data_IF_858953727735
#
_entry.id   IF_858953727735
#
_cell.length_a   1.000
_cell.length_b   1.000
_cell.length_c   1.000
_cell.angle_alpha   90.00
_cell.angle_beta   90.00
_cell.angle_gamma   90.00
#
_symmetry.space_group_name_H-M   'P 1'
#
loop_
_entity.id
_entity.type
_entity.pdbx_description
1 polymer ?
#
# COMPACT_ATOMS: atom_id res chain seq x y z
N UNK A 1 -22.20 -5.48 -14.68
CA UNK A 1 -22.04 -6.78 -15.05
C UNK A 1 -21.45 -7.46 -13.47
N UNK A 2 -21.96 -8.18 -12.74
CA UNK A 2 -21.60 -8.58 -11.75
C UNK A 2 -20.51 -10.36 -11.85
N UNK A 3 -20.04 -10.21 -11.13
CA UNK A 3 -19.02 -11.53 -10.79
C UNK A 3 -19.42 -11.86 -9.25
N UNK A 4 -18.90 -13.46 -8.96
CA UNK A 4 -19.53 -13.90 -7.39
C UNK A 4 -20.48 -13.54 -7.08
N UNK A 5 -21.90 -13.42 -7.80
CA UNK A 5 -22.74 -12.77 -7.22
C UNK A 5 -23.92 -14.02 -6.97
N UNK A 6 -23.45 -15.22 -6.32
CA UNK A 6 -23.96 -16.52 -6.16
C UNK A 6 -23.59 -17.36 -4.49
N UNK A 7 -23.90 -16.01 -3.47
CA UNK A 7 -22.95 -16.73 -2.34
C UNK A 7 -24.16 -17.77 -1.41
N UNK A 8 -23.30 -18.76 -0.86
CA UNK A 8 -24.00 -20.15 -0.46
C UNK A 8 -23.40 -20.20 1.24
N UNK A 9 -22.64 -19.31 1.59
CA UNK A 9 -22.47 -19.12 3.19
C UNK A 9 -21.02 -19.60 3.49
N UNK A 10 -20.19 -20.06 2.57
CA UNK A 10 -19.27 -20.99 2.55
C UNK A 10 -17.45 -20.31 2.04
N UNK A 11 -18.14 -19.63 0.39
CA UNK A 11 -17.62 -19.19 -0.41
C UNK A 11 -17.00 -17.86 -0.37
N UNK A 12 -17.29 -17.34 1.28
CA UNK A 12 -16.87 -15.71 0.94
C UNK A 12 -15.04 -15.54 0.31
N UNK A 13 -14.95 -14.59 -0.69
CA UNK A 13 -13.42 -14.14 -1.28
C UNK A 13 -13.17 -15.09 -1.83
N UNK A 14 -13.92 -16.44 -2.46
CA UNK A 14 -13.55 -17.68 -3.27
C UNK A 14 -13.35 -17.31 -4.32
N UNK A 15 -11.57 -17.02 -4.47
CA UNK A 15 -11.27 -16.63 -6.18
C UNK A 15 -12.03 -15.38 -6.51
N UNK A 16 -12.16 -14.26 -5.57
CA UNK A 16 -12.94 -12.90 -6.20
C UNK A 16 -12.57 -12.60 -4.86
N UNK A 17 -12.86 -11.06 -5.26
CA UNK A 17 -12.81 -10.01 -4.37
C UNK A 17 -11.56 -9.44 -4.84
N UNK A 18 -11.13 -8.49 -3.41
CA UNK A 18 -10.19 -7.52 -3.54
C UNK A 18 -8.72 -7.77 -3.83
N UNK A 19 -8.34 -8.86 -2.56
CA UNK A 19 -7.27 -10.80 -2.71
C UNK A 19 -7.28 -11.02 -4.00
N UNK A 20 -8.32 -11.13 -5.11
CA UNK A 20 -8.44 -12.30 -6.10
C UNK A 20 -9.01 -11.26 -7.05
N UNK A 21 -8.28 -10.18 -7.75
CA UNK A 21 -8.75 -9.67 -9.09
C UNK A 21 -8.92 -10.22 -10.53
N UNK A 22 -8.17 -11.08 -10.88
CA UNK A 22 -7.85 -11.61 -11.94
C UNK A 22 -9.19 -11.64 -12.63
N UNK A 23 -9.85 -12.21 -12.31
CA UNK A 23 -11.20 -12.54 -13.06
C UNK A 23 -11.96 -11.53 -13.73
N UNK A 24 -12.30 -10.33 -12.51
CA UNK A 24 -12.02 -9.04 -13.06
C UNK A 24 -11.35 -8.20 -14.28
N UNK A 25 -10.47 -8.11 -14.17
CA UNK A 25 -9.04 -7.79 -14.99
C UNK A 25 -10.31 -8.21 -16.23
N UNK A 26 -10.22 -10.16 -16.26
CA UNK A 26 -10.30 -10.14 -17.65
C UNK A 26 -12.41 -9.73 -18.21
N UNK A 27 -12.93 -9.78 -17.41
CA UNK A 27 -13.82 -9.19 -17.13
C UNK A 27 -13.84 -7.65 -18.21
N UNK A 28 -13.44 -6.43 -16.98
CA UNK A 28 -13.48 -5.49 -17.78
C UNK A 28 -13.00 -5.72 -19.24
N UNK A 29 -11.57 -5.96 -19.94
CA UNK A 29 -11.19 -5.81 -20.73
C UNK A 29 -12.16 -7.00 -22.01
N UNK A 30 -12.53 -7.76 -21.45
CA UNK A 30 -13.82 -8.36 -22.34
C UNK A 30 -14.95 -7.54 -22.90
N UNK A 31 -15.44 -6.77 -21.85
CA UNK A 31 -16.75 -6.30 -21.81
C UNK A 31 -16.20 -4.55 -22.75
N UNK A 32 -15.48 -4.53 -22.67
CA UNK A 32 -14.92 -2.68 -22.59
C UNK A 32 -15.35 -2.11 -21.65
N UNK A 33 -15.63 -2.29 -20.24
CA UNK A 33 -16.07 -1.46 -19.15
C UNK A 33 -14.65 -0.42 -19.08
N UNK A 34 -15.44 0.44 -18.74
CA UNK A 34 -14.74 1.97 -18.31
C UNK A 34 -14.08 1.41 -17.02
N UNK A 35 -14.46 0.79 -15.90
CA UNK A 35 -13.76 0.73 -14.56
C UNK A 35 -14.06 -0.43 -14.10
N UNK A 36 -13.34 -1.98 -13.60
CA UNK A 36 -14.05 -2.88 -12.62
C UNK A 36 -13.75 -2.56 -10.89
N UNK A 37 -14.53 -3.04 -10.10
CA UNK A 37 -14.51 -2.71 -8.74
C UNK A 37 -14.73 -3.82 -7.64
N UNK A 38 -13.68 -4.10 -7.21
CA UNK A 38 -14.03 -5.49 -6.36
C UNK A 38 -13.78 -5.19 -5.13
N UNK A 39 -14.49 -5.79 -3.98
CA UNK A 39 -14.73 -5.86 -2.51
C UNK A 39 -13.96 -6.80 -2.11
N UNK A 40 -13.49 -6.51 -0.75
CA UNK A 40 -13.55 -7.83 0.14
C UNK A 40 -14.90 -8.55 0.75
N UNK A 41 -14.59 -9.74 1.50
CA UNK A 41 -15.68 -10.16 1.88
C UNK A 41 -16.80 -9.58 3.45
N UNK A 42 -16.06 -8.84 3.73
CA UNK A 42 -17.06 -7.82 4.89
C UNK A 42 -17.05 -6.05 4.10
N UNK A 43 -16.56 -6.09 3.33
CA UNK A 43 -17.00 -4.72 2.40
C UNK A 43 -16.33 -3.66 2.85
N UNK A 44 -14.76 -3.44 3.87
CA UNK A 44 -14.20 -2.27 4.10
C UNK A 44 -13.11 -2.43 2.84
N UNK A 45 -12.89 -2.79 2.43
CA UNK A 45 -11.62 -2.70 1.12
C UNK A 45 -12.32 -2.90 -0.35
N UNK A 46 -11.97 -2.17 -0.72
CA UNK A 46 -11.78 -1.96 -2.01
C UNK A 46 -10.43 -1.99 -2.87
N UNK A 47 -10.30 -2.57 -4.33
CA UNK A 47 -9.74 -2.54 -5.46
C UNK A 47 -10.54 -2.04 -6.85
N UNK A 48 -9.77 -0.85 -7.41
CA UNK A 48 -10.03 -1.17 -8.73
C UNK A 48 -9.91 -1.59 -9.86
N UNK A 49 -10.03 -1.45 -11.16
CA UNK A 49 -9.52 -2.25 -12.29
C UNK A 49 -9.48 -1.13 -13.37
N UNK A 50 -8.45 -0.62 -13.99
CA UNK A 50 -8.72 0.16 -15.06
C UNK A 50 -9.24 -0.19 -16.58
N UNK A 51 -9.88 0.33 -17.56
CA UNK A 51 -10.37 -0.27 -18.98
C UNK A 51 -9.00 -1.46 -19.27
N UNK A 52 -7.77 -1.16 -19.07
CA UNK A 52 -6.96 -1.40 -19.64
C UNK A 52 -6.46 -2.99 -18.73
N UNK A 53 -7.43 -3.23 -18.01
CA UNK A 53 -7.04 -4.22 -16.72
C UNK A 53 -6.07 -4.16 -16.04
N UNK A 54 -5.37 -3.16 -15.59
CA UNK A 54 -4.12 -2.70 -14.54
C UNK A 54 -5.46 -2.48 -13.33
N UNK A 55 -4.53 -3.11 -12.39
CA UNK A 55 -5.17 -3.08 -10.44
C UNK A 55 -4.93 -1.64 -10.36
N UNK A 56 -5.54 -0.78 -9.98
CA UNK A 56 -5.87 0.25 -9.08
C UNK A 56 -5.77 0.01 -7.31
N UNK A 57 -4.72 0.27 -6.81
CA UNK A 57 -4.78 -0.31 -5.42
C UNK A 57 -5.41 0.61 -4.36
N UNK A 58 -5.28 0.17 -3.68
CA UNK A 58 -5.30 1.78 -2.05
C UNK A 58 -4.22 2.92 -2.01
N UNK A 59 -3.07 2.39 -2.67
CA UNK A 59 -2.43 3.61 -2.31
C UNK A 59 -2.58 4.67 -3.63
N UNK A 60 -3.02 3.68 -4.63
CA UNK A 60 -3.71 5.17 -6.07
C UNK A 60 -4.99 5.67 -5.49
N UNK A 61 -6.17 4.99 -4.95
CA UNK A 61 -7.45 5.21 -4.87
C UNK A 61 -7.15 6.48 -3.79
N UNK A 62 -6.03 6.24 -2.38
CA UNK A 62 -5.47 7.73 -1.77
C UNK A 62 -5.32 8.63 -2.41
N UNK A 63 -4.15 8.38 -3.53
CA UNK A 63 -4.11 9.84 -4.26
C UNK A 63 -5.27 10.06 -4.89
N UNK A 64 -5.88 9.77 -5.84
CA UNK A 64 -7.03 9.96 -6.59
C UNK A 64 -7.82 11.12 -5.80
N UNK A 65 -8.50 10.29 -4.28
CA UNK A 65 -8.96 11.09 -3.58
C UNK A 65 -8.29 12.50 -2.82
N UNK A 66 -6.99 12.57 -2.60
CA UNK A 66 -6.72 13.53 -1.92
C UNK A 66 -6.30 14.54 -3.04
N UNK A 67 -6.28 14.18 -4.27
CA UNK A 67 -5.93 14.99 -5.44
C UNK A 67 -7.33 15.87 -5.87
N UNK A 68 -8.75 15.21 -5.61
CA UNK A 68 -9.83 15.39 -5.93
C UNK A 68 -9.95 16.39 -4.68
N UNK A 69 -10.43 15.99 -3.66
CA UNK A 69 -10.64 17.06 -1.83
C UNK A 69 -9.65 18.14 -2.65
N UNK A 70 -8.16 18.31 -2.79
CA UNK A 70 -7.36 19.17 -3.02
C UNK A 70 -8.03 20.43 -4.15
N UNK A 71 -8.12 20.00 -5.07
CA UNK A 71 -9.04 20.67 -6.52
C UNK A 71 -10.19 21.41 -5.69
N UNK A 72 -10.14 20.91 -5.23
CA UNK A 72 -12.16 21.19 -4.42
C UNK A 72 -11.73 22.26 -3.29
N UNK A 73 -10.75 22.94 -3.16
CA UNK A 73 -10.24 23.58 -1.61
C UNK A 73 -10.57 22.86 -0.68
N UNK A 74 -11.19 21.12 -0.15
CA UNK A 74 -11.32 20.83 0.95
C UNK A 74 -10.25 19.63 1.74
N UNK A 75 -8.94 20.12 1.28
CA UNK A 75 -8.21 19.55 1.93
C UNK A 75 -6.70 20.70 2.29
N UNK A 76 -7.92 21.79 2.43
CA UNK A 76 -6.72 22.55 3.34
C UNK A 76 -6.91 22.61 4.74
N UNK A 77 -5.25 22.31 5.61
CA UNK A 77 -4.43 22.07 6.67
C UNK A 77 -4.75 20.92 7.29
N UNK A 78 -4.70 20.18 6.31
CA UNK A 78 -5.04 18.63 6.74
C UNK A 78 -4.14 17.96 5.51
N UNK A 79 -4.07 16.81 5.48
CA UNK A 79 -2.77 15.71 5.18
C UNK A 79 -3.46 14.28 4.93
N UNK A 80 -2.46 13.48 4.57
CA UNK A 80 -2.95 12.08 4.16
C UNK A 80 -2.41 10.84 5.13
N UNK A 81 -2.73 10.04 5.92
CA UNK A 81 -2.24 9.02 6.73
C UNK A 81 -1.61 7.69 5.88
N UNK A 82 -0.59 7.22 5.64
CA UNK A 82 -0.84 5.95 5.63
C UNK A 82 -0.01 5.33 6.16
N UNK A 83 0.59 4.27 5.26
CA UNK A 83 1.41 3.05 5.99
C UNK A 83 3.08 2.73 5.89
N UNK A 84 3.65 2.38 7.07
CA UNK A 84 4.98 1.89 6.47
C UNK A 84 5.48 1.27 4.94
N UNK A 85 4.10 0.85 4.59
CA UNK A 85 3.97 -0.16 3.50
C UNK A 85 3.22 0.62 2.18
N UNK A 86 2.76 1.81 2.17
CA UNK A 86 2.55 2.66 0.84
C UNK A 86 3.58 2.87 0.49
N UNK A 87 3.31 2.77 -0.94
CA UNK A 87 4.43 3.31 -2.07
C UNK A 87 4.87 4.45 -2.08
N UNK A 88 6.33 4.67 -2.12
CA UNK A 88 7.25 6.06 -2.40
C UNK A 88 6.44 6.68 -3.72
N UNK A 89 5.77 6.43 -4.09
CA UNK A 89 5.30 7.49 -5.22
C UNK A 89 4.37 8.04 -4.73
N UNK A 90 3.27 7.61 -3.98
CA UNK A 90 2.32 8.32 -3.17
C UNK A 90 2.76 9.49 -2.15
N UNK A 91 3.85 9.28 -1.51
CA UNK A 91 4.27 10.71 -1.02
C UNK A 91 5.01 11.47 -1.67
N UNK A 92 5.68 11.03 -2.95
CA UNK A 92 6.42 12.12 -3.70
C UNK A 92 5.37 12.75 -4.68
N UNK A 93 4.33 11.91 -4.84
CA UNK A 93 3.28 12.45 -5.75
C UNK A 93 2.21 13.85 -4.52
N UNK A 94 2.23 12.89 -3.73
CA UNK A 94 1.66 14.43 -2.40
C UNK A 94 2.55 15.52 -2.06
N UNK A 95 3.84 15.00 -1.78
CA UNK A 95 4.42 16.09 -1.49
C UNK A 95 4.44 17.06 -2.94
N UNK A 96 4.35 17.11 -3.95
CA UNK A 96 4.44 17.94 -5.32
C UNK A 96 3.59 18.48 -5.22
N UNK A 97 2.32 18.14 -4.54
CA UNK A 97 1.21 19.16 -4.31
C UNK A 97 1.29 19.63 -3.27
N UNK A 98 1.80 19.75 -2.77
CA UNK A 98 2.16 20.35 -1.51
C UNK A 98 1.25 19.79 -0.34
N UNK A 99 0.88 18.32 -0.34
CA UNK A 99 0.22 17.55 0.50
C UNK A 99 0.62 16.81 1.43
N UNK A 100 0.73 17.39 2.79
CA UNK A 100 1.38 16.64 3.75
C UNK A 100 1.06 14.95 3.76
N UNK A 101 2.26 14.62 4.26
CA UNK A 101 2.14 13.08 4.43
C UNK A 101 2.50 12.07 5.61
N UNK A 102 2.01 11.57 6.11
CA UNK A 102 1.96 10.99 7.60
C UNK A 102 2.08 9.32 7.33
N UNK A 103 3.62 8.42 7.73
CA UNK A 103 3.11 7.04 7.87
C UNK A 103 2.91 6.64 9.60
N UNK A 104 2.26 5.71 9.63
CA UNK A 104 2.40 4.84 10.74
C UNK A 104 2.83 3.51 10.35
N UNK A 105 2.81 2.84 11.50
CA UNK A 105 2.23 1.05 11.63
C UNK A 105 1.16 0.56 10.03
N UNK A 106 1.42 -0.67 10.30
CA UNK A 106 0.52 -1.54 9.54
C UNK A 106 -0.36 -1.36 10.41
N UNK A 107 -1.95 -1.46 9.87
CA UNK A 107 -3.19 -1.64 10.56
C UNK A 107 -3.92 -0.80 10.49
N UNK A 108 -5.45 -0.91 9.76
CA UNK A 108 -6.00 0.19 10.08
C UNK A 108 -6.46 1.47 11.55
N UNK A 109 -6.33 0.73 12.55
CA UNK A 109 -6.73 1.43 14.09
C UNK A 109 -5.14 1.79 14.03
N UNK A 110 -4.16 2.07 13.63
CA UNK A 110 -2.63 2.75 13.68
C UNK A 110 -3.01 4.27 12.87
N UNK A 111 -3.99 3.81 11.50
CA UNK A 111 -3.97 4.91 10.50
C UNK A 111 -5.20 6.05 11.18
N UNK A 112 -6.37 4.86 12.15
CA UNK A 112 -6.99 5.91 12.36
C UNK A 112 -6.60 6.95 13.52
N UNK A 113 -5.90 5.90 14.59
CA UNK A 113 -5.61 6.87 16.06
C UNK A 113 -4.51 7.84 14.90
N UNK A 114 -3.50 8.03 14.23
CA UNK A 114 -2.78 9.14 13.52
C UNK A 114 -3.76 9.97 13.12
N UNK A 115 -4.60 9.50 12.08
CA UNK A 115 -5.87 10.88 11.68
C UNK A 115 -6.54 11.58 12.81
N UNK A 116 -6.88 10.81 14.15
CA UNK A 116 -7.78 11.60 15.55
C UNK A 116 -6.12 12.58 15.62
N UNK A 117 -5.07 12.02 16.30
CA UNK A 117 -4.02 12.64 16.28
C UNK A 117 -3.69 13.76 15.97
N UNK A 118 -4.07 14.04 14.20
CA UNK A 118 -3.40 15.06 13.85
C UNK A 118 -4.58 15.98 13.10
N UNK A 119 -6.17 15.48 13.49
CA UNK A 119 -7.23 16.15 12.98
C UNK A 119 -7.31 16.24 11.65
N UNK A 120 -6.99 15.34 11.32
CA UNK A 120 -6.83 14.57 9.68
C UNK A 120 -8.57 13.64 9.15
N UNK A 121 -8.58 13.46 7.90
CA UNK A 121 -9.90 12.70 7.56
C UNK A 121 -9.38 11.66 6.74
N UNK A 122 -8.46 11.56 6.03
CA UNK A 122 -8.24 10.72 4.91
C UNK A 122 -7.07 10.20 5.03
N UNK A 123 -6.94 8.56 4.63
CA UNK A 123 -6.09 7.77 5.39
C UNK A 123 -6.36 6.83 4.54
N UNK A 124 -5.14 6.09 4.38
CA UNK A 124 -5.57 3.82 3.91
C UNK A 124 -4.25 3.53 3.63
N UNK A 125 -4.37 2.19 3.28
CA UNK A 125 -3.64 1.26 3.08
C UNK A 125 -3.58 0.56 1.78
N UNK A 126 -2.25 0.06 0.88
CA UNK A 126 -2.38 -0.93 -0.16
C UNK A 126 -3.58 -1.40 -0.09
N UNK A 127 -3.71 -1.88 0.70
CA UNK A 127 -4.84 -3.47 0.59
C UNK A 127 -6.48 -2.70 0.00
N UNK A 128 -6.16 -1.60 -0.01
CA UNK A 128 -7.84 -1.33 -0.05
C UNK A 128 -8.70 -0.47 1.05
N UNK A 129 -7.85 -0.92 2.24
CA UNK A 129 -8.93 -0.06 3.29
C UNK A 129 -8.63 1.40 3.38
N UNK A 130 -9.73 1.93 3.06
CA UNK A 130 -9.46 3.29 2.87
C UNK A 130 -10.70 4.35 3.82
N UNK A 131 -9.82 4.78 4.70
CA UNK A 131 -10.43 6.11 5.89
C UNK A 131 -10.94 7.18 5.29
N UNK A 132 -12.37 7.69 5.97
CA UNK A 132 -12.29 9.02 5.10
C UNK A 132 -13.47 9.49 6.79
N UNK A 133 -12.95 10.45 7.34
CA UNK A 133 -13.76 10.47 8.26
C UNK A 133 -14.78 11.50 8.56
N UNK A 134 -14.90 12.16 7.51
CA UNK A 134 -16.17 12.93 6.90
C UNK A 134 -17.08 12.01 6.87
N UNK A 135 -16.89 10.77 5.83
CA UNK A 135 -17.92 9.81 5.42
C UNK A 135 -18.67 9.01 6.05
N UNK A 136 -17.53 8.19 6.89
CA UNK A 136 -17.49 7.24 7.84
C UNK A 136 -16.46 6.90 8.82
N UNK A 137 -16.66 6.60 9.93
CA UNK A 137 -16.21 6.21 11.09
C UNK A 137 -14.78 4.78 10.88
N UNK A 138 -14.76 4.36 9.89
CA UNK A 138 -14.51 3.10 9.69
C UNK A 138 -14.00 2.99 8.08
N UNK A 139 -13.24 2.22 7.62
CA UNK A 139 -13.07 1.77 6.37
C UNK A 139 -14.41 1.38 5.83
N UNK A 140 -14.60 1.89 4.12
CA UNK A 140 -16.18 1.39 3.89
C UNK A 140 -15.41 1.33 1.88
N UNK A 141 -15.25 0.28 1.65
CA UNK A 141 -15.18 0.00 0.04
C UNK A 141 -16.07 0.62 -1.06
N UNK A 142 -17.37 0.33 -0.27
CA UNK A 142 -18.59 0.96 -1.66
C UNK A 142 -18.01 2.19 -1.27
N UNK A 143 -18.19 3.06 -0.48
CA UNK A 143 -18.50 4.75 0.01
C UNK A 143 -17.04 5.00 -0.90
N UNK A 144 -15.74 4.51 -0.34
CA UNK A 144 -14.62 4.93 -1.21
C UNK A 144 -14.73 4.63 -3.08
N UNK A 145 -15.18 3.48 -3.36
CA UNK A 145 -15.26 3.44 -4.67
C UNK A 145 -16.86 4.75 -5.35
N UNK A 146 -17.54 5.02 -4.77
CA UNK A 146 -18.08 5.63 -5.00
C UNK A 146 -17.81 7.43 -4.89
N UNK A 147 -16.63 7.58 -4.11
CA UNK A 147 -16.13 8.66 -4.20
C UNK A 147 -14.84 9.01 -5.53
N UNK A 148 -14.36 7.36 -5.64
CA UNK A 148 -13.34 7.73 -6.62
C UNK A 148 -14.36 7.82 -8.22
N UNK A 149 -15.44 6.89 -8.25
CA UNK A 149 -16.60 7.51 -9.30
C UNK A 149 -16.89 8.88 -9.24
N UNK A 150 -17.60 9.76 -8.36
CA UNK A 150 -17.61 11.02 -8.16
C UNK A 150 -16.46 11.65 -8.62
N UNK A 151 -15.08 11.44 -8.36
CA UNK A 151 -14.14 12.38 -8.97
C UNK A 151 -13.63 12.32 -10.08
N UNK A 152 -13.99 10.87 -11.03
CA UNK A 152 -14.09 11.02 -12.22
C UNK A 152 -15.26 11.72 -12.89
N UNK A 153 -16.25 11.79 -12.39
CA UNK A 153 -17.35 12.14 -12.90
C UNK A 153 -17.41 13.88 -12.87
N UNK A 154 -16.72 14.29 -11.62
CA UNK A 154 -16.71 15.73 -11.56
C UNK A 154 -15.26 16.47 -12.54
N UNK A 155 -14.26 15.85 -12.99
CA UNK A 155 -13.23 16.09 -13.66
C UNK A 155 -13.71 15.54 -14.70
N UNK A 156 -14.54 15.20 -15.54
CA UNK A 156 -14.89 14.35 -16.79
C UNK A 156 -13.61 13.50 -17.01
N UNK A 157 -12.94 12.75 -16.01
CA UNK A 157 -11.38 12.12 -16.42
C UNK A 157 -11.65 10.86 -16.26
N UNK A 158 -10.75 9.83 -17.21
CA UNK A 158 -10.70 8.22 -17.04
C UNK A 158 -9.92 8.20 -15.37
N UNK A 159 -9.88 7.04 -15.00
CA UNK A 159 -8.79 6.67 -13.89
C UNK A 159 -7.13 7.09 -13.91
N UNK A 160 -7.06 6.37 -15.36
CA UNK A 160 -5.67 6.88 -15.94
C UNK A 160 -5.23 8.53 -15.97
N UNK A 161 -6.48 9.10 -16.23
CA UNK A 161 -6.19 10.75 -16.17
C UNK A 161 -6.04 10.83 -15.35
N UNK A 162 -6.43 10.36 -13.78
CA UNK A 162 -6.31 11.07 -12.39
C UNK A 162 -5.18 10.51 -12.08
N UNK A 163 -4.35 9.52 -12.36
CA UNK A 163 -3.51 8.68 -12.23
C UNK A 163 -2.25 9.49 -12.96
N UNK A 164 -2.35 10.35 -13.96
CA UNK A 164 -1.12 10.55 -15.06
C UNK A 164 0.27 11.80 -14.16
N UNK A 165 -0.30 12.03 -13.06
CA UNK A 165 1.12 12.18 -12.33
C UNK A 165 1.64 11.73 -11.00
N UNK A 166 0.76 10.40 -10.96
CA UNK A 166 1.23 9.67 -9.93
C UNK A 166 1.89 8.23 -10.88
N UNK A 167 3.05 8.49 -9.98
CA UNK A 167 4.12 6.96 -10.80
C UNK A 167 4.12 5.81 -9.18
N UNK A 168 3.87 4.79 -9.35
CA UNK A 168 3.87 3.42 -8.48
C UNK A 168 5.22 3.28 -9.06
N UNK A 169 6.13 2.90 -7.47
CA UNK A 169 7.70 2.70 -7.49
C UNK A 169 7.67 1.29 -7.40
N UNK A 170 8.07 0.80 -8.50
CA UNK A 170 8.63 -0.83 -8.38
C UNK A 170 9.22 -1.17 -6.77
N UNK A 171 8.62 -2.51 -6.42
CA UNK A 171 8.99 -2.60 -4.34
C UNK A 171 9.02 -4.37 -5.05
N UNK A 172 9.77 -4.83 -3.95
CA UNK A 172 10.29 -6.42 -3.76
C UNK A 172 10.16 -6.46 -2.03
N UNK A 173 9.53 -7.54 -1.83
CA UNK A 173 9.08 -8.05 -0.60
C UNK A 173 9.65 -9.71 -0.77
N UNK A 174 11.05 -9.65 0.57
CA UNK A 174 11.43 -11.19 0.54
C UNK A 174 11.08 -11.55 2.59
N UNK A 175 10.65 -12.43 3.02
CA UNK A 175 10.74 -13.15 3.89
C UNK A 175 11.95 -13.94 4.09
N UNK A 176 12.45 -13.56 5.39
CA UNK A 176 13.57 -14.23 5.59
C UNK A 176 13.22 -15.29 6.96
N UNK A 177 13.28 -16.38 6.84
CA UNK A 177 13.29 -17.03 8.17
C UNK A 177 14.11 -17.01 9.31
N UNK A 178 13.69 -16.52 10.50
CA UNK A 178 14.72 -16.03 11.88
C UNK A 178 13.66 -16.73 13.35
N UNK A 179 14.26 -17.05 13.89
CA UNK A 179 13.68 -17.19 15.33
C UNK A 179 13.06 -16.46 16.14
N UNK A 180 14.25 -15.67 16.28
CA UNK A 180 13.69 -14.61 17.22
C UNK A 180 13.78 -13.09 16.04
N UNK A 181 12.78 -12.67 15.51
CA UNK A 181 13.11 -11.60 14.61
C UNK A 181 13.18 -10.33 15.40
N UNK A 182 12.32 -10.11 16.65
CA UNK A 182 12.34 -9.05 17.57
C UNK A 182 13.55 -8.86 17.93
N UNK A 183 14.63 -9.55 18.48
CA UNK A 183 15.67 -9.30 19.27
C UNK A 183 16.57 -9.17 17.75
N UNK A 184 16.49 -10.14 16.63
CA UNK A 184 17.39 -9.52 15.77
C UNK A 184 17.74 -8.47 15.35
N UNK A 185 16.13 -7.56 15.11
CA UNK A 185 16.50 -6.64 14.48
C UNK A 185 17.37 -5.10 15.62
N UNK A 186 16.99 -5.15 16.60
CA UNK A 186 17.96 -4.56 18.04
C UNK A 186 19.02 -4.84 17.81
N UNK A 187 19.69 -6.01 17.37
CA UNK A 187 21.37 -6.51 16.96
C UNK A 187 21.92 -5.06 16.63
N UNK A 188 23.39 -4.48 17.15
CA UNK A 188 23.89 -3.77 16.31
C UNK A 188 24.71 -4.05 15.16
N UNK A 189 24.52 -5.13 14.48
CA UNK A 189 24.76 -5.93 13.78
C UNK A 189 23.59 -4.95 12.31
N UNK A 190 22.75 -5.62 12.72
CA UNK A 190 21.73 -5.47 11.90
C UNK A 190 21.56 -3.85 11.66
N UNK A 191 21.59 -3.14 12.99
CA UNK A 191 21.07 -1.44 13.01
C UNK A 191 22.23 -1.47 11.82
N UNK A 192 22.97 -1.74 11.65
CA UNK A 192 24.44 -1.13 10.97
C UNK A 192 23.76 -1.75 9.62
N UNK A 193 23.61 -2.78 9.55
CA UNK A 193 23.28 -3.07 8.28
C UNK A 193 21.79 -2.14 7.65
N UNK A 194 21.21 -1.88 8.29
CA UNK A 194 19.88 -1.59 8.22
C UNK A 194 20.22 0.49 7.63
N UNK A 195 21.44 0.65 8.40
CA UNK A 195 21.36 2.27 7.91
C UNK A 195 22.43 2.36 6.81
N UNK A 196 22.92 1.47 6.66
CA UNK A 196 24.22 1.06 5.34
C UNK A 196 23.51 1.03 3.86
N UNK A 197 22.31 0.54 4.08
CA UNK A 197 21.54 -0.25 3.06
C UNK A 197 20.63 1.33 2.59
N UNK A 198 20.19 1.29 3.99
CA UNK A 198 19.34 3.30 3.50
C UNK A 198 19.67 3.99 2.98
N UNK A 199 21.24 4.23 3.56
CA UNK A 199 22.64 5.26 2.77
C UNK A 199 22.96 4.85 1.18
N UNK A 200 22.86 3.68 1.07
CA UNK A 200 23.05 3.04 -0.66
C UNK A 200 21.93 3.26 -1.39
N UNK A 201 20.78 3.45 -0.58
CA UNK A 201 19.60 3.44 -1.51
C UNK A 201 19.37 5.05 -1.63
N UNK A 202 19.50 5.83 -0.77
CA UNK A 202 19.71 7.46 -1.12
C UNK A 202 18.04 7.54 -1.52
N UNK A 203 18.07 8.72 -2.32
CA UNK A 203 16.99 9.04 -2.71
C UNK A 203 15.88 8.47 -3.65
N UNK A 204 16.98 7.73 -4.31
CA UNK A 204 15.93 6.53 -4.99
C UNK A 204 15.06 6.16 -4.71
N UNK A 205 15.12 5.18 -3.58
CA UNK A 205 13.80 4.73 -3.11
C UNK A 205 14.49 4.20 -1.40
N UNK A 206 13.67 3.34 -1.34
CA UNK A 206 13.66 3.31 0.38
C UNK A 206 13.98 1.64 0.86
N UNK A 207 14.33 1.33 2.08
CA UNK A 207 14.66 -0.04 2.78
C UNK A 207 14.01 0.18 3.83
N UNK A 208 13.08 -1.37 3.82
CA UNK A 208 12.43 -1.28 5.46
C UNK A 208 12.86 -2.54 5.82
N UNK A 209 13.33 -2.80 6.55
CA UNK A 209 14.05 -4.32 7.41
C UNK A 209 12.86 -4.17 8.81
N UNK A 210 12.08 -5.32 8.47
CA UNK A 210 11.75 -5.35 10.09
C UNK A 210 10.85 -6.85 10.56
N UNK A 211 10.60 -6.73 11.73
CA UNK A 211 9.86 -8.28 12.37
C UNK A 211 8.68 -8.57 11.53
N UNK A 212 8.35 -9.48 11.52
CA UNK A 212 7.32 -10.05 11.23
C UNK A 212 6.32 -9.82 12.53
N UNK A 213 5.14 -9.44 12.82
CA UNK A 213 4.14 -9.30 13.93
C UNK A 213 3.89 -10.87 14.15
N UNK A 214 3.45 -11.57 13.25
CA UNK A 214 2.71 -12.91 13.59
C UNK A 214 3.77 -14.04 12.97
N UNK A 215 4.55 -14.08 12.25
CA UNK A 215 5.57 -15.20 11.86
C UNK A 215 6.86 -14.98 12.13
N UNK A 216 7.51 -15.98 12.29
CA UNK A 216 9.60 -15.85 12.80
C UNK A 216 9.72 -16.05 11.88
N UNK A 217 9.52 -14.44 11.28
CA UNK A 217 10.18 -13.71 9.86
C UNK A 217 11.15 -12.43 9.74
N UNK A 218 12.05 -12.14 9.51
CA UNK A 218 12.24 -10.65 9.18
C UNK A 218 11.79 -10.54 7.63
N UNK A 219 11.03 -9.17 7.32
CA UNK A 219 10.82 -9.13 5.98
C UNK A 219 11.62 -7.90 5.65
N UNK A 220 12.36 -7.56 4.43
CA UNK A 220 13.03 -6.99 3.73
C UNK A 220 12.10 -6.69 2.32
N UNK A 221 11.77 -5.46 2.73
CA UNK A 221 11.49 -4.40 1.75
C UNK A 221 12.28 -3.31 0.57
N UNK A 222 12.54 -3.73 -0.17
CA UNK A 222 12.92 -2.42 -1.26
C UNK A 222 11.96 -1.83 -2.48
N UNK A 223 11.79 -0.54 -2.22
CA UNK A 223 11.39 0.04 -3.15
C UNK A 223 12.16 1.21 -3.76
N UNK A 224 12.23 1.13 -5.08
CA UNK A 224 12.97 2.52 -5.87
C UNK A 224 12.22 2.43 -7.21
N UNK A 225 12.61 3.62 -7.66
CA UNK A 225 12.37 4.54 -8.77
C UNK A 225 13.52 3.63 -10.19
N UNK A 226 14.58 3.03 -9.66
CA UNK A 226 15.55 2.50 -10.56
C UNK A 226 14.97 0.53 -10.29
N UNK A 227 14.66 0.10 -10.91
CA UNK A 227 14.64 -1.49 -10.76
C UNK A 227 15.73 -2.01 -10.45
N UNK A 228 16.73 -1.72 -11.12
CA UNK A 228 17.99 -2.54 -11.44
C UNK A 228 18.51 -2.21 -9.81
N UNK A 229 17.96 -1.02 -9.26
CA UNK A 229 18.87 -1.07 -7.76
C UNK A 229 18.42 -1.99 -6.71
N UNK A 230 16.77 -2.11 -6.80
CA UNK A 230 16.40 -3.33 -6.08
C UNK A 230 17.18 -4.53 -6.64
N UNK A 231 17.27 -4.81 -8.10
CA UNK A 231 17.56 -6.22 -8.39
C UNK A 231 19.13 -6.42 -7.56
N UNK A 232 19.75 -5.54 -7.68
CA UNK A 232 20.99 -5.51 -7.09
C UNK A 232 21.18 -5.70 -5.40
N UNK A 233 20.46 -5.04 -5.16
CA UNK A 233 20.77 -4.96 -3.43
C UNK A 233 20.19 -6.09 -2.99
N UNK A 234 18.84 -6.40 -2.90
CA UNK A 234 17.75 -7.49 -2.71
C UNK A 234 18.80 -8.64 -2.87
N UNK A 235 19.27 -9.21 -3.69
CA UNK A 235 20.16 -10.70 -3.17
C UNK A 235 21.22 -10.40 -2.34
N UNK A 236 21.87 -8.92 -2.07
CA UNK A 236 23.08 -8.49 -1.45
C UNK A 236 22.55 -8.55 0.40
N UNK A 237 21.66 -7.71 -0.07
CA UNK A 237 21.12 -7.57 0.98
C UNK A 237 20.57 -8.87 1.77
N UNK A 238 19.64 -9.76 1.56
CA UNK A 238 19.38 -11.03 1.97
C UNK A 238 20.47 -12.16 2.31
N UNK A 239 21.51 -11.95 1.37
CA UNK A 239 22.50 -12.67 1.76
C UNK A 239 23.24 -12.59 3.40
N UNK A 240 23.54 -10.76 3.70
CA UNK A 240 24.14 -10.36 4.69
C UNK A 240 23.67 -10.55 5.57
N UNK A 241 21.73 -10.82 5.83
CA UNK A 241 20.57 -10.77 7.02
C UNK A 241 20.86 -12.24 7.19
N UNK A 242 21.22 -13.54 6.41
CA UNK A 242 21.34 -14.85 6.47
C UNK A 242 22.30 -14.72 7.26
N UNK A 243 23.83 -14.54 6.78
CA UNK A 243 25.01 -14.51 7.56
C UNK A 243 24.36 -13.70 9.12
N UNK A 244 24.06 -12.80 9.65
CA UNK A 244 24.03 -11.92 10.51
C UNK A 244 22.85 -13.71 11.59
N UNK A 245 21.99 -13.64 11.07
CA UNK A 245 20.88 -14.78 11.78
C UNK A 245 21.66 -15.96 12.03
N UNK A 246 22.82 -16.23 11.25
CA UNK A 246 23.58 -17.83 11.25
C UNK A 246 24.55 -17.37 12.71
N UNK A 247 25.26 -16.41 12.83
CA UNK A 247 26.20 -15.72 13.62
C UNK A 247 25.19 -15.89 15.10
N UNK A 248 24.53 -15.16 14.93
CA UNK A 248 23.58 -14.61 16.67
C UNK A 248 23.36 -15.90 17.03
N UNK A 249 22.84 -16.97 16.39
CA UNK A 249 22.51 -18.17 16.60
C UNK A 249 23.56 -19.18 16.60
N UNK A 250 24.42 -18.87 16.76
CA UNK A 250 25.89 -19.68 17.40
C UNK A 250 26.56 -19.18 18.32
N UNK A 251 26.28 -17.82 18.77
CA UNK A 251 26.38 -17.44 20.19
C UNK A 251 25.17 -17.30 21.49
N UNK A 252 24.43 -18.20 21.06
CA UNK A 252 23.11 -18.91 21.76
C UNK A 252 23.66 -20.16 22.18
N UNK A 253 24.27 -20.35 21.78
CA UNK A 253 24.39 -22.14 22.70
C UNK A 253 26.13 -21.93 23.32
#
# INVERSE_FOLDING_TARGET
>A
IMLANKPNGFNINENCGSTCPGDLQQLVIKNNADLGIAYDGDGDRVILVNQDGAIIDGDAIVYILAMHLKNRNKLNNTGVVGTVMTNMGVENALRQHQIPFIRTSVGDKNVMAKLEEQGWFLGGESSGHIINLKKTISGDGIITSLLVLNAMLEQKASIDELLKDYQNYPSELVAIKCEDPQELIKTVKMQKLIQQATKDMGNKGRVLIRASGTEPKIRLMLESIDENLINTMLPELTTKINSIITEENKCSI
#
